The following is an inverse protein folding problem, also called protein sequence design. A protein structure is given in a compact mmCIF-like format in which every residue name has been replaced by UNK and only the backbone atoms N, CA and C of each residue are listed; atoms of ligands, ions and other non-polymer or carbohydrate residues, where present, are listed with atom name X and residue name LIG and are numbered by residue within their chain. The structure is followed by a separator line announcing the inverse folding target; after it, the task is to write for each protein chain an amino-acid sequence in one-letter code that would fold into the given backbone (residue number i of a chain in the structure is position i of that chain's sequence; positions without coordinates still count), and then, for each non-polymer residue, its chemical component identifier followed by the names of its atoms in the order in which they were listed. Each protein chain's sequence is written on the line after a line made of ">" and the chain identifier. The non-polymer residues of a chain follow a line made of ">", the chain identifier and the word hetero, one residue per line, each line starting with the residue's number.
data_IF_194335431195
#
_entry.id   IF_194335431195
#
_cell.length_a   1.000
_cell.length_b   1.000
_cell.length_c   1.000
_cell.angle_alpha   90.00
_cell.angle_beta   90.00
_cell.angle_gamma   90.00
#
_symmetry.space_group_name_H-M   'P 1'
#
loop_
_entity.id
_entity.type
_entity.pdbx_description
1 polymer ?
#
# COMPACT_ATOMS: atom_id res chain seq x y z
N UNK A 1 12.82 4.59 20.22
CA UNK A 1 13.64 5.16 19.11
C UNK A 1 12.86 6.42 18.26
N UNK A 2 13.24 7.82 18.08
CA UNK A 2 12.99 8.47 17.07
C UNK A 2 12.51 7.91 15.78
N UNK A 3 11.27 7.92 14.81
CA UNK A 3 11.25 7.54 13.55
C UNK A 3 11.62 8.30 13.07
N UNK A 4 12.69 8.26 12.12
CA UNK A 4 12.85 9.00 10.70
C UNK A 4 12.27 8.84 9.96
N UNK A 5 12.59 9.58 8.44
CA UNK A 5 11.88 9.32 7.14
C UNK A 5 12.81 8.08 6.18
N UNK A 6 13.95 8.09 6.81
CA UNK A 6 15.04 6.84 6.13
C UNK A 6 14.33 5.63 6.94
N UNK A 7 14.10 5.83 7.74
CA UNK A 7 13.22 4.47 8.73
C UNK A 7 12.09 3.62 8.43
N UNK A 8 11.07 4.68 7.81
CA UNK A 8 9.85 4.71 7.37
C UNK A 8 10.32 4.79 5.60
N UNK A 9 11.18 4.71 5.18
CA UNK A 9 11.20 4.43 3.79
C UNK A 9 11.87 2.71 3.80
N UNK A 10 12.80 2.75 4.24
CA UNK A 10 13.24 1.43 4.61
C UNK A 10 12.10 0.24 5.26
N UNK A 11 11.12 0.66 6.07
CA UNK A 11 9.93 -0.30 6.40
C UNK A 11 9.28 -0.34 5.02
N UNK A 12 8.92 0.83 4.65
CA UNK A 12 7.71 0.52 3.04
C UNK A 12 8.64 -0.54 2.36
N UNK A 13 9.92 0.06 2.14
CA UNK A 13 10.77 -0.84 1.03
C UNK A 13 10.64 -2.06 1.45
N UNK A 14 11.11 -2.51 2.63
CA UNK A 14 11.23 -4.28 3.10
C UNK A 14 9.50 -4.88 3.21
N UNK A 15 8.68 -4.01 2.81
CA UNK A 15 7.51 -4.57 2.89
C UNK A 15 7.17 -4.84 1.61
N UNK A 16 7.64 -4.07 0.26
CA UNK A 16 7.36 -3.93 -1.00
C UNK A 16 7.97 -5.15 -1.57
N UNK A 17 9.37 -4.93 -0.73
CA UNK A 17 10.38 -6.34 -1.08
C UNK A 17 9.43 -7.73 -0.77
N UNK A 18 8.88 -8.37 0.24
CA UNK A 18 8.35 -9.06 0.41
C UNK A 18 6.56 -9.60 -0.40
N UNK A 19 6.34 -7.95 -0.63
CA UNK A 19 5.05 -8.02 -1.33
C UNK A 19 5.27 -8.68 -3.07
N UNK A 20 6.51 -8.16 -3.51
CA UNK A 20 7.40 -8.33 -4.74
C UNK A 20 7.98 -9.38 -5.44
N UNK A 21 8.47 -10.42 -3.71
CA UNK A 21 9.59 -11.63 -3.73
C UNK A 21 10.62 -11.15 -4.80
N UNK A 22 11.10 -9.82 -4.15
CA UNK A 22 12.54 -9.58 -5.13
C UNK A 22 13.12 -8.78 -3.44
N UNK A 23 15.05 -8.23 -3.61
CA UNK A 23 15.30 -7.93 -2.48
C UNK A 23 14.47 -6.01 -2.59
N UNK A 24 15.53 -5.14 -1.30
CA UNK A 24 14.68 -3.73 -1.27
C UNK A 24 15.42 -3.14 -2.05
N UNK A 25 17.03 -3.48 -2.38
CA UNK A 25 17.64 -2.74 -3.18
C UNK A 25 17.52 -3.20 -4.92
N UNK A 26 16.46 -3.84 -5.12
CA UNK A 26 16.23 -3.91 -6.37
C UNK A 26 15.39 -2.33 -6.91
N UNK A 27 14.43 -1.82 -5.44
CA UNK A 27 13.85 -0.37 -6.00
C UNK A 27 14.97 0.80 -6.02
N UNK A 28 15.95 0.69 -5.66
CA UNK A 28 17.09 1.24 -5.62
C UNK A 28 17.77 1.90 -6.87
N UNK A 29 17.67 0.84 -7.69
CA UNK A 29 18.25 0.82 -9.10
C UNK A 29 18.03 1.32 -9.95
N UNK A 30 18.03 1.68 -11.50
CA UNK A 30 18.23 2.80 -12.61
C UNK A 30 17.37 1.55 -13.59
N UNK A 31 17.81 0.22 -13.41
CA UNK A 31 16.95 -0.29 -14.57
C UNK A 31 15.66 -1.23 -13.48
N UNK A 32 15.23 -1.48 -14.37
CA UNK A 32 13.31 -2.35 -14.23
C UNK A 32 14.09 -4.08 -14.23
N UNK A 33 12.95 -3.98 -13.27
CA UNK A 33 13.43 -5.41 -12.90
C UNK A 33 12.04 -6.51 -12.95
N UNK A 34 12.54 -7.53 -13.67
CA UNK A 34 11.35 -8.36 -13.03
C UNK A 34 11.80 -9.98 -12.56
N UNK A 35 10.50 -10.10 -11.59
CA UNK A 35 10.41 -10.90 -10.71
C UNK A 35 8.87 -12.07 -10.83
N UNK A 36 9.31 -13.20 -10.38
CA UNK A 36 8.00 -13.89 -11.01
C UNK A 36 7.56 -14.30 -9.36
N UNK A 37 6.35 -13.79 -9.46
CA UNK A 37 4.99 -13.91 -8.23
C UNK A 37 4.90 -15.16 -7.09
N UNK A 38 5.05 -15.53 -6.64
CA UNK A 38 5.07 -16.60 -5.64
C UNK A 38 4.17 -16.17 -3.62
N UNK A 39 3.85 -17.15 -3.43
CA UNK A 39 3.12 -16.98 -2.20
C UNK A 39 3.95 -16.38 -1.30
N UNK A 40 4.08 -15.53 -0.26
CA UNK A 40 4.75 -15.27 0.80
C UNK A 40 4.40 -14.62 1.62
N UNK A 41 4.62 -15.60 2.83
CA UNK A 41 4.10 -15.04 4.31
C UNK A 41 3.93 -14.15 5.03
N UNK A 42 4.98 -13.55 4.56
CA UNK A 42 5.57 -11.80 5.01
C UNK A 42 4.55 -10.82 4.19
N UNK A 43 3.70 -11.20 3.18
CA UNK A 43 3.77 -10.30 2.25
C UNK A 43 2.44 -9.88 3.27
N UNK A 44 1.72 -8.13 2.82
CA UNK A 44 0.32 -7.71 2.82
C UNK A 44 -0.94 -8.96 3.10
N UNK A 45 -1.37 -8.97 3.67
CA UNK A 45 -2.69 -10.02 4.00
C UNK A 45 -3.56 -10.08 2.92
N UNK A 46 -3.74 -8.68 2.42
CA UNK A 46 -5.34 -8.59 2.21
C UNK A 46 -4.66 -9.16 0.68
N UNK A 47 -3.19 -8.88 0.12
CA UNK A 47 -2.99 -9.39 -1.10
C UNK A 47 -3.34 -10.93 -1.89
N UNK A 48 -3.66 -11.04 -2.77
CA UNK A 48 -3.92 -12.60 -3.28
C UNK A 48 -3.06 -12.85 -3.62
N UNK A 49 -1.80 -13.41 -3.66
CA UNK A 49 -0.69 -14.19 -4.16
C UNK A 49 -0.79 -15.51 -4.58
N UNK A 50 -0.37 -15.94 -5.92
CA UNK A 50 0.08 -15.15 -6.73
C UNK A 50 -0.22 -14.36 -7.57
N UNK A 51 0.29 -12.71 -8.07
CA UNK A 51 0.01 -11.96 -9.09
C UNK A 51 -0.23 -12.30 -10.40
N UNK A 52 -0.89 -12.02 -10.88
CA UNK A 52 -0.57 -11.86 -12.88
C UNK A 52 0.35 -10.69 -12.96
N UNK A 53 0.26 -9.67 -12.61
CA UNK A 53 0.59 -8.52 -12.80
C UNK A 53 0.72 -7.67 -12.00
N UNK A 54 2.29 -7.23 -10.89
CA UNK A 54 1.88 -6.09 -10.23
C UNK A 54 3.52 -5.22 -10.39
N UNK A 55 3.02 -4.00 -10.89
CA UNK A 55 3.90 -3.13 -11.14
C UNK A 55 4.23 -2.37 -9.85
N UNK A 56 5.63 -1.98 -8.79
CA UNK A 56 5.69 -0.79 -8.05
C UNK A 56 7.00 0.18 -8.44
N UNK A 57 6.54 0.88 -8.31
CA UNK A 57 7.93 1.75 -8.28
C UNK A 57 7.88 2.93 -7.36
N UNK A 58 9.67 3.35 -6.94
CA UNK A 58 9.71 4.32 -5.62
C UNK A 58 9.99 5.38 -6.66
N UNK A 59 10.13 5.79 -7.99
CA UNK A 59 10.62 6.31 -8.75
C UNK A 59 11.86 6.44 -9.52
N UNK A 60 12.62 5.45 -9.17
CA UNK A 60 13.71 4.96 -10.22
C UNK A 60 13.66 4.41 -10.95
N UNK A 61 13.12 3.62 -10.72
CA UNK A 61 12.56 2.12 -12.00
C UNK A 61 11.32 1.50 -11.41
N UNK A 62 10.80 0.27 -12.28
CA UNK A 62 9.32 -0.44 -12.03
C UNK A 62 10.30 -1.59 -11.55
N UNK A 63 9.34 -2.16 -10.85
CA UNK A 63 9.83 -3.76 -9.87
C UNK A 63 8.15 -4.39 -10.52
N UNK A 64 8.72 -4.98 -11.23
CA UNK A 64 7.32 -5.70 -12.12
C UNK A 64 7.45 -7.28 -11.29
N UNK A 65 6.22 -7.31 -10.54
CA UNK A 65 6.17 -9.15 -10.12
C UNK A 65 4.93 -9.67 -11.04
N UNK A 66 5.03 -11.04 -11.82
CA UNK A 66 4.70 -11.25 -12.83
C UNK A 66 4.22 -12.75 -12.58
N UNK A 67 3.10 -13.60 -13.18
CA UNK A 67 3.32 -14.99 -13.47
C UNK A 67 4.22 -14.85 -14.77
N UNK A 68 5.23 -15.82 -15.12
CA UNK A 68 5.97 -16.20 -15.93
C UNK A 68 5.49 -16.21 -17.41
N UNK A 69 4.29 -16.63 -17.66
CA UNK A 69 3.26 -16.59 -19.16
C UNK A 69 3.34 -14.96 -19.26
N UNK A 70 3.99 -14.08 -18.24
CA UNK A 70 3.30 -12.48 -18.96
C UNK A 70 4.80 -11.75 -18.98
N UNK A 71 6.09 -12.60 -19.01
CA UNK A 71 7.07 -11.97 -18.92
C UNK A 71 7.51 -10.55 -20.63
N UNK A 72 7.02 -11.03 -21.47
CA UNK A 72 7.48 -10.67 -22.77
C UNK A 72 6.55 -9.38 -22.55
N UNK A 73 5.29 -9.23 -22.66
CA UNK A 73 4.53 -8.49 -22.43
C UNK A 73 4.70 -7.59 -21.86
N UNK A 74 5.09 -7.88 -20.21
CA UNK A 74 5.28 -7.05 -19.55
C UNK A 74 6.71 -5.95 -19.41
N UNK A 75 7.60 -7.09 -20.02
CA UNK A 75 9.07 -6.77 -20.01
C UNK A 75 8.96 -5.33 -21.50
N UNK A 76 8.11 -5.56 -22.23
CA UNK A 76 7.97 -5.07 -23.68
C UNK A 76 7.33 -3.41 -23.35
N UNK A 77 6.32 -3.53 -22.58
CA UNK A 77 5.55 -2.61 -21.76
C UNK A 77 6.45 -1.42 -20.90
N UNK A 78 7.44 -1.75 -19.80
CA UNK A 78 8.40 -1.02 -19.23
C UNK A 78 9.42 -0.67 -19.49
N UNK A 79 9.69 -1.09 -20.93
CA UNK A 79 10.96 -1.01 -21.58
C UNK A 79 10.49 0.22 -22.41
N UNK A 80 9.46 0.24 -22.95
CA UNK A 80 8.74 1.42 -23.86
C UNK A 80 8.53 2.75 -23.39
N UNK A 81 8.54 2.53 -21.95
CA UNK A 81 7.88 4.27 -21.50
C UNK A 81 8.64 4.26 -20.05
N UNK A 82 9.24 5.96 -20.07
CA UNK A 82 9.65 6.45 -18.56
C UNK A 82 9.21 6.03 -17.20
N UNK A 83 10.01 6.21 -16.33
CA UNK A 83 8.63 5.30 -15.33
C UNK A 83 7.43 6.29 -14.31
N UNK A 84 7.38 7.42 -15.11
CA UNK A 84 6.18 8.22 -14.59
C UNK A 84 4.90 7.78 -15.62
N UNK A 85 5.43 7.76 -16.75
CA UNK A 85 4.30 7.59 -18.31
C UNK A 85 4.03 5.81 -17.58
N UNK A 86 4.45 4.67 -17.13
CA UNK A 86 3.99 3.60 -17.37
C UNK A 86 2.68 3.45 -16.36
N UNK A 87 3.06 5.02 -16.09
CA UNK A 87 1.29 4.77 -14.57
C UNK A 87 0.08 5.83 -15.05
N UNK A 88 0.75 6.30 -16.24
CA UNK A 88 -0.56 7.73 -17.24
C UNK A 88 -1.27 6.50 -17.89
N UNK A 89 -2.64 6.77 -17.75
CA UNK A 89 -4.20 6.10 -17.88
C UNK A 89 -4.19 5.57 -18.97
N UNK A 90 -3.72 6.74 -20.83
CA UNK A 90 -3.24 6.21 -21.86
C UNK A 90 -2.37 4.49 -22.08
N UNK A 91 -0.92 5.19 -21.38
CA UNK A 91 -0.13 3.94 -21.78
C UNK A 91 -0.87 2.45 -20.40
N UNK A 92 -1.14 2.99 -19.58
CA UNK A 92 -1.89 1.36 -19.24
C UNK A 92 -3.31 0.97 -19.54
N UNK A 93 -3.87 1.63 -20.59
CA UNK A 93 -4.45 0.95 -21.57
C UNK A 93 -3.93 0.09 -22.78
N UNK A 94 -2.82 0.27 -22.88
CA UNK A 94 -2.14 -0.49 -24.08
C UNK A 94 -1.90 -1.90 -23.09
N UNK A 95 -1.45 -1.64 -22.00
CA UNK A 95 -0.92 -2.64 -21.19
C UNK A 95 -2.51 -3.80 -20.74
N UNK A 96 -3.41 -3.49 -20.46
CA UNK A 96 -5.20 -3.48 -19.84
C UNK A 96 -5.49 -4.21 -21.24
N UNK A 97 -5.30 -4.06 -22.55
CA UNK A 97 -5.68 -4.51 -23.83
C UNK A 97 -4.75 -5.49 -24.07
N UNK A 98 -3.92 -5.65 -23.90
CA UNK A 98 -2.94 -6.81 -23.96
C UNK A 98 -3.02 -7.78 -22.94
N UNK A 99 -3.48 -7.25 -21.85
CA UNK A 99 -4.33 -8.31 -20.81
C UNK A 99 -5.58 -9.01 -20.79
N UNK A 100 -6.51 -8.41 -21.18
CA UNK A 100 -7.80 -8.55 -21.24
C UNK A 100 -7.97 -9.35 -22.67
N UNK A 101 -6.97 -9.55 -23.81
CA UNK A 101 -7.07 -10.92 -24.48
C UNK A 101 -6.77 -12.01 -24.11
N UNK A 102 -6.28 -12.12 -22.84
CA UNK A 102 -6.19 -13.49 -21.78
C UNK A 102 -7.10 -13.33 -20.79
N UNK A 103 -8.19 -12.27 -21.00
CA UNK A 103 -9.54 -12.79 -20.01
C UNK A 103 -9.20 -11.85 -18.52
N UNK A 104 -7.90 -11.03 -18.71
CA UNK A 104 -7.59 -10.30 -17.31
C UNK A 104 -7.42 -9.09 -17.41
N UNK A 105 -7.52 -7.95 -16.58
CA UNK A 105 -7.80 -6.79 -16.37
C UNK A 105 -6.91 -5.48 -15.12
N UNK A 106 -7.01 -5.14 -15.15
CA UNK A 106 -5.95 -4.07 -14.66
C UNK A 106 -7.15 -3.55 -13.35
N UNK A 107 -7.00 -3.75 -12.21
CA UNK A 107 -8.31 -3.90 -11.58
C UNK A 107 -7.73 -2.47 -10.18
N UNK A 108 -6.69 -2.50 -10.10
CA UNK A 108 -6.28 -1.46 -8.80
C UNK A 108 -4.98 -0.37 -9.31
N UNK A 109 -4.72 1.03 -9.67
CA UNK A 109 -4.12 1.59 -9.31
C UNK A 109 -4.27 2.72 -7.78
N UNK A 110 -3.24 2.63 -7.16
CA UNK A 110 -3.03 3.74 -6.05
C UNK A 110 -1.64 4.33 -5.94
N UNK A 111 -1.40 5.50 -5.47
CA UNK A 111 -0.20 6.52 -5.07
C UNK A 111 -0.27 6.29 -3.70
N UNK A 112 0.88 6.03 -2.92
CA UNK A 112 0.79 5.84 -1.94
C UNK A 112 1.97 7.36 -1.38
N UNK A 113 1.51 7.92 -0.13
CA UNK A 113 2.71 8.86 0.61
C UNK A 113 3.14 8.26 1.67
N UNK A 114 4.66 8.35 1.80
CA UNK A 114 5.04 8.17 2.97
C UNK A 114 5.05 9.54 3.88
N UNK A 115 4.55 9.53 5.37
CA UNK A 115 5.10 10.83 6.25
C UNK A 115 5.94 11.20 6.23
N UNK A 116 6.80 12.80 6.00
CA UNK A 116 7.68 13.19 6.77
C UNK A 116 7.98 13.85 7.94
N UNK A 117 8.41 13.07 8.79
CA UNK A 117 8.27 13.25 10.25
C UNK A 117 8.86 15.14 10.53
N UNK A 118 10.01 15.34 9.69
CA UNK A 118 10.56 16.59 10.04
C UNK A 118 9.38 18.00 9.96
N UNK A 119 8.34 17.58 9.11
CA UNK A 119 7.24 18.85 8.70
C UNK A 119 5.57 17.78 9.73
N UNK A 120 5.54 16.96 10.22
CA UNK A 120 4.49 16.61 10.89
C UNK A 120 4.37 17.52 12.23
N UNK A 121 3.19 17.87 12.15
CA UNK A 121 2.39 18.76 13.27
C UNK A 121 1.25 18.15 13.54
N UNK A 122 1.04 18.55 14.61
CA UNK A 122 -0.83 18.64 15.43
C UNK A 122 -1.26 20.14 14.27
N UNK A 123 -2.53 19.53 13.85
CA UNK A 123 -2.98 20.53 12.92
C UNK A 123 -4.00 21.20 14.01
N UNK A 124 -4.63 22.67 14.05
CA UNK A 124 -5.52 22.69 15.07
C UNK A 124 -6.65 22.13 15.00
N UNK A 125 -7.90 21.73 15.47
CA UNK A 125 -8.71 21.38 15.81
C UNK A 125 -9.53 21.73 16.90
N UNK A 126 -10.85 21.92 16.44
CA UNK A 126 -11.84 22.61 17.51
C UNK A 126 -12.58 21.71 18.03
N UNK A 127 -12.59 20.60 17.73
CA UNK A 127 -12.81 19.03 18.15
C UNK A 127 -11.82 18.37 19.37
N UNK A 128 -12.54 17.67 20.78
CA UNK A 128 -11.34 16.95 21.50
C UNK A 128 -11.21 15.61 20.55
N UNK A 129 -9.72 15.46 20.57
CA UNK A 129 -9.26 14.16 19.98
C UNK A 129 -8.65 13.34 21.03
N UNK A 130 -9.15 11.76 20.97
CA UNK A 130 -9.03 10.63 21.52
C UNK A 130 -7.99 9.81 20.92
N UNK A 131 -7.08 9.42 21.45
CA UNK A 131 -6.31 8.17 21.00
C UNK A 131 -7.33 6.63 20.96
N UNK A 132 -7.72 6.16 20.04
CA UNK A 132 -8.30 4.77 20.30
C UNK A 132 -7.33 3.62 20.21
N UNK A 133 -7.50 2.49 21.16
CA UNK A 133 -6.43 1.64 20.69
C UNK A 133 -8.18 0.45 20.79
N UNK A 134 -7.74 -1.00 20.31
CA UNK A 134 -7.99 -2.38 19.88
C UNK A 134 -9.16 -2.30 20.89
N UNK A 135 -8.98 -2.08 21.75
CA UNK A 135 -10.55 -2.44 23.38
C UNK A 135 -11.13 -1.39 23.20
N UNK A 136 -10.81 -0.34 22.52
CA UNK A 136 -12.33 0.97 22.18
C UNK A 136 -13.39 0.80 21.32
N UNK A 137 -12.68 -0.46 19.95
CA UNK A 137 -13.68 -0.75 19.31
C UNK A 137 -14.67 -1.08 19.00
N UNK A 138 -14.67 -2.30 19.92
CA UNK A 138 -16.06 -2.74 19.82
C UNK A 138 -17.67 -2.47 19.14
N UNK A 139 -18.08 -1.38 20.08
CA UNK A 139 -19.07 -0.54 19.40
C UNK A 139 -19.27 0.55 18.35
N UNK A 140 -17.91 0.64 17.58
CA UNK A 140 -17.07 1.01 16.90
C UNK A 140 -17.31 0.61 15.47
N UNK A 141 -17.82 -0.72 15.44
CA UNK A 141 -17.59 -1.53 14.23
C UNK A 141 -19.48 -1.65 13.51
N UNK A 142 -19.76 -0.05 12.90
CA UNK A 142 -21.17 -0.07 12.30
C UNK A 142 -20.63 0.63 10.76
N UNK A 143 -21.91 0.88 9.75
CA UNK A 143 -22.01 1.31 8.94
C UNK A 143 -21.51 2.63 8.90
N UNK A 144 -21.40 3.62 9.72
CA UNK A 144 -20.99 4.95 9.81
C UNK A 144 -19.76 4.98 9.79
N UNK A 145 -18.49 4.22 10.28
CA UNK A 145 -17.64 4.02 10.63
C UNK A 145 -16.66 2.95 9.41
N UNK A 146 -17.50 2.79 8.49
CA UNK A 146 -16.81 1.60 7.76
C UNK A 146 -15.71 1.83 7.03
N UNK A 147 -15.54 2.97 6.86
CA UNK A 147 -14.04 3.42 6.42
C UNK A 147 -13.23 3.75 6.64
N UNK A 148 -13.49 3.91 8.32
CA UNK A 148 -12.26 4.12 9.10
C UNK A 148 -11.85 2.81 10.19
N UNK A 149 -12.87 1.52 10.07
CA UNK A 149 -12.99 0.50 10.80
C UNK A 149 -13.65 -0.84 10.09
N UNK A 150 -12.46 -2.18 10.03
CA UNK A 150 -13.26 -2.94 8.93
C UNK A 150 -13.34 -4.55 9.86
N UNK A 151 -14.72 -4.01 10.14
CA UNK A 151 -15.48 -5.29 10.90
C UNK A 151 -14.46 -7.02 10.49
N UNK A 152 -14.64 -7.37 9.02
CA UNK A 152 -14.34 -8.36 8.43
C UNK A 152 -12.47 -8.54 8.62
N UNK A 153 -11.76 -7.44 9.35
CA UNK A 153 -10.48 -7.62 9.22
C UNK A 153 -10.40 -6.59 10.97
N UNK A 154 -10.93 -6.75 11.96
CA UNK A 154 -11.24 -6.58 13.10
C UNK A 154 -9.74 -6.55 13.85
N UNK A 155 -9.30 -7.47 13.45
CA UNK A 155 -8.15 -8.03 14.23
C UNK A 155 -6.90 -7.27 13.93
N UNK A 156 -6.85 -6.54 12.44
CA UNK A 156 -5.98 -5.80 11.50
C UNK A 156 -5.90 -4.25 11.98
N UNK A 157 -7.21 -3.85 12.97
CA UNK A 157 -7.13 -2.45 12.98
C UNK A 157 -6.63 -2.20 14.33
N UNK A 158 -5.46 -1.63 14.49
CA UNK A 158 -4.91 -1.32 15.46
C UNK A 158 -5.07 0.19 16.53
N UNK A 159 -4.75 0.68 16.04
CA UNK A 159 -4.80 2.37 16.44
C UNK A 159 -5.90 3.02 15.26
N UNK A 160 -6.78 4.12 16.25
CA UNK A 160 -7.97 5.08 16.17
C UNK A 160 -7.62 6.31 16.62
N UNK A 161 -7.87 7.94 15.58
CA UNK A 161 -8.30 8.79 16.77
C UNK A 161 -9.45 9.16 16.51
N UNK A 162 -10.13 9.37 17.45
CA UNK A 162 -11.44 9.64 17.82
C UNK A 162 -11.93 11.22 17.78
N UNK A 163 -12.84 12.15 17.11
CA UNK A 163 -12.84 13.44 17.06
C UNK A 163 -14.14 13.87 18.11
N UNK A 164 -14.19 14.26 19.05
CA UNK A 164 -15.69 14.33 19.82
C UNK A 164 -15.94 15.75 20.30
N UNK A 165 -17.45 16.10 19.86
CA UNK A 165 -18.07 17.40 19.80
C UNK A 165 -19.42 16.92 21.45
N UNK A 166 -19.12 18.01 22.42
CA UNK A 166 -19.85 17.28 23.52
C UNK A 166 -20.50 16.53 24.03
N UNK A 167 -18.45 15.39 23.90
CA UNK A 167 -19.15 13.92 24.04
C UNK A 167 -19.34 12.73 23.34
N UNK A 168 -19.74 13.37 22.45
CA UNK A 168 -20.20 12.61 21.37
C UNK A 168 -18.85 12.46 20.11
N UNK A 169 -18.83 11.06 19.57
CA UNK A 169 -18.22 10.82 18.70
C UNK A 169 -18.50 11.72 17.46
N UNK A 170 -17.76 12.52 16.76
CA UNK A 170 -18.49 12.89 15.28
C UNK A 170 -17.41 12.47 14.12
N UNK A 171 -16.45 12.36 14.33
CA UNK A 171 -15.01 12.02 13.51
C UNK A 171 -14.00 10.83 13.81
N UNK A 172 -13.78 9.90 13.37
CA UNK A 172 -13.07 8.35 13.38
C UNK A 172 -12.32 8.63 12.07
N UNK A 173 -10.63 8.31 12.50
CA UNK A 173 -9.89 8.22 11.80
C UNK A 173 -9.03 6.57 12.03
N UNK A 174 -9.13 5.80 11.16
CA UNK A 174 -8.27 4.09 11.80
C UNK A 174 -7.27 3.79 10.93
N UNK A 175 -6.49 2.78 11.53
CA UNK A 175 -5.00 2.48 10.50
C UNK A 175 -5.26 0.89 11.25
N UNK A 176 -5.20 0.44 10.30
CA UNK A 176 -4.53 -1.37 10.29
C UNK A 176 -3.61 -1.74 9.99
N UNK A 177 -3.28 -2.88 10.59
CA UNK A 177 -1.92 -3.07 10.47
C UNK A 177 -1.55 -4.39 9.38
N UNK A 178 -2.05 -4.21 8.35
CA UNK A 178 -2.16 -5.38 7.39
C UNK A 178 -0.73 -6.23 6.72
N UNK A 179 0.00 -5.40 7.66
CA UNK A 179 1.57 -6.51 7.44
C UNK A 179 2.56 -6.38 8.69
N UNK A 180 3.26 -7.41 9.55
CA UNK A 180 4.29 -7.36 10.31
C UNK A 180 5.52 -6.19 10.19
N UNK A 181 5.97 -5.38 9.03
CA UNK A 181 6.46 -4.27 8.76
C UNK A 181 5.71 -2.57 9.19
N UNK A 182 4.27 -2.63 9.04
CA UNK A 182 3.24 -1.70 9.13
C UNK A 182 2.78 -1.64 10.68
N UNK A 183 3.02 -2.82 11.53
CA UNK A 183 2.52 -2.94 12.77
C UNK A 183 3.94 -2.21 13.55
N UNK A 184 5.27 -1.91 13.10
CA UNK A 184 6.48 -0.96 13.79
C UNK A 184 6.53 0.30 13.58
N UNK A 185 5.05 0.58 12.78
CA UNK A 185 5.49 2.52 12.37
C UNK A 185 3.87 3.19 13.22
N UNK A 186 3.19 2.04 14.03
CA UNK A 186 2.17 1.83 15.34
C UNK A 186 2.65 2.21 16.35
#
# INVERSE_FOLDING_TARGET
>A
MKLTNEAILNIALQQSAFDANCNTEDFLRTENVITISKENPSARRYLKLPHICNLISYGNNIVATISEEYEVIVKEYISKYPVEHCFETPNMHILNDAFQEKGFRICFMAEYFLPDVNVLRALPCDFECKVLKQENFAELYTSQWSNALCEKRKELDVLGVGAYHNGKLVGLAGCSADCKQCGKLV
#
